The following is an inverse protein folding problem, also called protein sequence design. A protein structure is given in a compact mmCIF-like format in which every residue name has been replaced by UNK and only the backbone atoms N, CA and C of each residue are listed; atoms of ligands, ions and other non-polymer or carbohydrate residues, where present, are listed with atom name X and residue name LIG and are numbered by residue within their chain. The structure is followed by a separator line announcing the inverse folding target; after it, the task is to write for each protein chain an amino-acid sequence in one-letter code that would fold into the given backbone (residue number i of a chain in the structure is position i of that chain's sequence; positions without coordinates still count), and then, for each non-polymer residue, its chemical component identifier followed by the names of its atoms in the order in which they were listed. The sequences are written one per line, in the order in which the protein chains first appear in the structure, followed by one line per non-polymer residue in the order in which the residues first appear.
data_IF_429846026319
#
_entry.id   IF_429846026319
#
_cell.length_a   1.000
_cell.length_b   1.000
_cell.length_c   1.000
_cell.angle_alpha   90.00
_cell.angle_beta   90.00
_cell.angle_gamma   90.00
#
_symmetry.space_group_name_H-M   'P 1'
#
loop_
_entity.id
_entity.type
_entity.pdbx_description
1 polymer ?
#
# COMPACT_ATOMS: atom_id res chain seq x y z
N UNK A 1 -16.21 22.53 29.22
CA UNK A 1 -16.17 22.24 27.98
C UNK A 1 -14.86 21.13 27.51
N UNK A 2 -14.99 19.77 27.66
CA UNK A 2 -13.80 19.23 27.91
C UNK A 2 -13.62 19.14 26.18
N UNK A 3 -12.17 19.52 25.71
CA UNK A 3 -11.21 19.19 24.87
C UNK A 3 -10.66 17.33 24.82
N UNK A 4 -12.04 16.75 24.01
CA UNK A 4 -11.40 15.30 24.14
C UNK A 4 -9.81 15.32 23.14
N UNK A 5 -8.95 15.46 23.72
CA UNK A 5 -7.67 15.47 22.93
C UNK A 5 -7.90 13.98 22.60
N UNK A 6 -7.91 13.38 21.35
CA UNK A 6 -7.76 12.29 20.70
C UNK A 6 -6.39 11.27 21.05
N UNK A 7 -6.47 10.56 21.34
CA UNK A 7 -5.21 10.14 22.27
C UNK A 7 -3.88 9.71 20.62
N UNK A 8 -3.48 9.89 20.45
CA UNK A 8 -2.25 9.68 19.37
C UNK A 8 -2.29 8.67 18.33
N UNK A 9 -2.61 8.83 17.46
CA UNK A 9 -2.55 8.27 16.14
C UNK A 9 -0.51 7.91 15.75
N UNK A 10 -0.24 7.02 16.36
CA UNK A 10 1.03 6.72 15.25
C UNK A 10 1.57 5.59 15.78
N UNK A 11 0.75 4.46 15.01
CA UNK A 11 1.38 3.18 14.69
C UNK A 11 1.73 3.57 13.45
N UNK A 12 3.41 3.18 13.32
CA UNK A 12 3.81 3.31 12.19
C UNK A 12 3.40 2.79 10.87
N UNK A 13 3.24 3.91 9.72
CA UNK A 13 2.39 3.44 8.59
C UNK A 13 3.79 2.40 8.03
N UNK A 14 4.55 2.23 7.77
CA UNK A 14 5.90 1.70 7.14
C UNK A 14 5.98 0.60 7.89
N UNK A 15 5.69 -0.57 7.61
CA UNK A 15 5.59 -2.12 8.08
C UNK A 15 6.64 -3.48 8.05
N UNK A 16 6.90 -4.26 8.63
CA UNK A 16 7.51 -5.03 8.23
C UNK A 16 7.10 -5.85 7.35
N UNK A 17 7.49 -6.59 6.37
CA UNK A 17 6.53 -7.61 5.40
C UNK A 17 6.18 -8.69 6.30
N UNK A 18 6.91 -8.71 7.17
CA UNK A 18 6.35 -10.26 7.80
C UNK A 18 4.82 -10.06 8.49
N UNK A 19 4.42 -8.52 8.92
CA UNK A 19 3.61 -8.69 10.13
C UNK A 19 2.55 -7.90 8.69
N UNK A 20 2.50 -8.04 7.58
CA UNK A 20 1.01 -7.74 6.37
C UNK A 20 -0.07 -8.22 6.91
N UNK A 21 0.01 -9.66 7.88
CA UNK A 21 -1.00 -10.52 8.14
C UNK A 21 -1.84 -9.04 9.01
N UNK A 22 -1.59 -8.78 10.32
CA UNK A 22 -2.16 -7.90 11.17
C UNK A 22 -3.02 -6.70 10.82
N UNK A 23 -1.81 -5.88 9.53
CA UNK A 23 -2.44 -4.68 8.64
C UNK A 23 -4.02 -5.35 8.09
N UNK A 24 -3.64 -6.58 7.35
CA UNK A 24 -4.82 -6.55 6.91
C UNK A 24 -5.72 -7.11 7.18
N UNK A 25 -5.58 -7.89 8.87
CA UNK A 25 -6.73 -7.70 9.78
C UNK A 25 -7.35 -7.04 10.58
N UNK A 26 -6.95 -5.20 10.53
CA UNK A 26 -7.30 -4.26 11.06
C UNK A 26 -8.36 -3.84 10.18
N UNK A 27 -9.57 -3.23 11.29
CA UNK A 27 -10.93 -3.09 10.71
C UNK A 27 -11.47 -4.22 9.89
N UNK A 28 -11.52 -5.29 10.02
CA UNK A 28 -12.44 -6.02 9.18
C UNK A 28 -13.60 -5.28 8.44
N UNK A 29 -14.09 -4.15 9.21
CA UNK A 29 -15.21 -3.46 8.16
C UNK A 29 -14.66 -2.77 7.14
N UNK A 30 -13.56 -2.79 6.82
CA UNK A 30 -12.90 -1.71 5.81
C UNK A 30 -12.51 -2.51 4.71
N UNK A 31 -12.89 -2.18 3.64
CA UNK A 31 -12.05 -3.00 2.13
C UNK A 31 -10.73 -2.86 2.23
N UNK A 32 -9.71 -3.84 1.86
CA UNK A 32 -8.26 -3.77 1.57
C UNK A 32 -8.12 -3.77 0.30
N UNK A 33 -7.55 -2.64 -0.02
CA UNK A 33 -6.68 -2.89 -1.25
C UNK A 33 -5.10 -3.21 -1.07
N UNK A 34 -4.56 -4.56 -1.51
CA UNK A 34 -3.30 -4.94 -1.36
C UNK A 34 -2.59 -5.23 -2.68
N UNK A 35 -1.30 -4.35 -2.89
CA UNK A 35 -1.03 -4.20 -3.88
C UNK A 35 0.55 -5.11 -3.65
N UNK A 36 0.24 -6.28 -3.86
CA UNK A 36 1.30 -7.18 -3.71
C UNK A 36 2.46 -8.25 -4.89
N UNK A 37 3.29 -8.29 -4.78
CA UNK A 37 3.67 -10.08 -5.37
C UNK A 37 3.04 -11.04 -5.27
N UNK A 38 2.65 -11.56 -4.28
CA UNK A 38 1.66 -12.70 -4.15
C UNK A 38 0.61 -13.12 -5.08
N UNK A 39 0.93 -13.89 -5.29
CA UNK A 39 -0.31 -14.40 -6.46
C UNK A 39 -1.52 -14.98 -5.88
N UNK A 40 -2.97 -14.31 -6.65
CA UNK A 40 -4.01 -14.27 -6.25
C UNK A 40 -4.50 -15.53 -4.87
N UNK A 41 -3.56 -17.03 -5.13
CA UNK A 41 -4.63 -17.77 -4.61
C UNK A 41 -3.92 -17.98 -3.13
N UNK A 42 -2.92 -17.10 -2.94
CA UNK A 42 -2.18 -17.34 -1.46
C UNK A 42 -2.60 -16.28 -0.32
N UNK A 43 -3.23 -15.23 -0.92
CA UNK A 43 -4.17 -14.11 0.79
C UNK A 43 -5.72 -14.55 0.18
N UNK A 44 -6.26 -15.33 0.27
CA UNK A 44 -7.90 -15.52 0.85
C UNK A 44 -8.50 -14.93 1.88
N UNK A 45 -8.61 -13.37 1.63
CA UNK A 45 -9.49 -12.92 3.10
C UNK A 45 -10.69 -11.95 2.07
N UNK A 46 -11.91 -11.91 2.49
CA UNK A 46 -12.99 -11.91 1.82
C UNK A 46 -13.31 -10.13 1.75
N UNK A 47 -12.41 -9.50 2.53
CA UNK A 47 -12.68 -8.20 2.45
C UNK A 47 -11.21 -7.24 1.30
N UNK A 48 -10.45 -8.48 0.98
CA UNK A 48 -8.98 -8.11 0.52
C UNK A 48 -9.32 -8.00 -1.13
N UNK A 49 -9.25 -7.05 -1.47
CA UNK A 49 -8.90 -6.84 -3.16
C UNK A 49 -7.27 -6.59 -3.67
N UNK A 50 -7.31 -7.84 -4.21
CA UNK A 50 -5.62 -7.88 -4.84
C UNK A 50 -4.99 -6.86 -6.22
N UNK A 51 -4.35 -6.33 -6.28
CA UNK A 51 -3.64 -5.82 -7.35
C UNK A 51 -2.41 -6.49 -7.43
N UNK A 52 -2.14 -7.85 -8.31
CA UNK A 52 -1.25 -8.58 -8.35
C UNK A 52 -0.36 -7.96 -9.46
N UNK A 53 1.22 -7.70 -8.69
CA UNK A 53 1.99 -6.97 -9.87
C UNK A 53 3.19 -7.75 -9.47
N UNK A 54 3.01 -8.50 -11.24
CA UNK A 54 4.08 -9.29 -11.78
C UNK A 54 4.20 -9.34 -12.89
N UNK A 55 5.51 -9.52 -13.49
CA UNK A 55 6.25 -9.80 -14.55
C UNK A 55 5.17 -11.02 -15.71
N UNK A 56 4.66 -11.66 -14.87
CA UNK A 56 4.45 -13.18 -15.74
C UNK A 56 3.08 -12.50 -16.31
N UNK A 57 2.78 -12.84 -17.52
CA UNK A 57 1.46 -12.59 -18.49
C UNK A 57 0.78 -13.58 -17.56
N UNK A 58 -0.27 -12.89 -17.47
CA UNK A 58 -1.58 -13.39 -16.84
C UNK A 58 -3.05 -12.39 -16.86
N UNK A 59 -4.27 -12.62 -17.23
CA UNK A 59 -5.34 -11.47 -17.26
C UNK A 59 -5.59 -10.64 -16.09
N UNK A 60 -4.90 -11.26 -14.92
CA UNK A 60 -5.13 -10.83 -14.09
C UNK A 60 -4.08 -9.90 -13.09
N UNK A 61 -2.99 -10.14 -13.91
CA UNK A 61 -1.48 -9.73 -13.88
C UNK A 61 -1.28 -7.87 -14.01
N UNK A 62 -0.76 -7.10 -13.35
CA UNK A 62 -0.46 -5.78 -13.86
C UNK A 62 0.74 -5.78 -13.98
N UNK A 63 1.87 -5.44 -15.27
CA UNK A 63 3.08 -5.39 -15.06
C UNK A 63 3.72 -4.02 -13.61
N UNK A 64 4.89 -4.71 -13.43
CA UNK A 64 4.93 -3.59 -12.23
C UNK A 64 5.61 -2.26 -12.88
N UNK A 65 5.83 -2.11 -14.10
CA UNK A 65 6.50 -0.74 -14.95
C UNK A 65 5.46 0.02 -15.09
N UNK A 66 3.99 -0.57 -15.09
CA UNK A 66 2.72 0.18 -15.82
C UNK A 66 1.84 0.79 -13.96
N UNK A 67 2.99 1.73 -13.39
CA UNK A 67 2.40 2.20 -12.40
C UNK A 67 1.13 3.28 -12.39
N UNK A 68 0.96 3.57 -13.64
CA UNK A 68 -0.25 4.48 -13.80
C UNK A 68 -1.83 3.25 -13.78
N UNK A 69 -1.53 2.55 -14.27
CA UNK A 69 -2.34 1.31 -13.95
C UNK A 69 -2.76 1.00 -12.37
N UNK A 70 -1.64 0.83 -12.12
CA UNK A 70 -1.63 0.68 -10.48
C UNK A 70 -2.45 1.70 -10.32
N UNK A 71 -2.47 3.18 -10.51
CA UNK A 71 -2.92 4.07 -9.62
C UNK A 71 -4.19 4.70 -9.78
N UNK A 72 -4.59 4.17 -11.37
CA UNK A 72 -6.34 3.85 -11.96
C UNK A 72 -7.25 3.07 -11.04
N UNK A 73 -6.27 1.63 -10.86
CA UNK A 73 -6.98 0.78 -10.50
C UNK A 73 -7.21 1.31 -8.56
N UNK A 74 -6.38 1.65 -7.97
CA UNK A 74 -6.65 2.30 -6.40
C UNK A 74 -7.54 3.51 -6.41
N UNK A 75 -7.53 4.20 -7.05
CA UNK A 75 -8.37 5.54 -7.36
C UNK A 75 -9.78 4.78 -7.54
N UNK A 76 -10.42 3.94 -8.56
CA UNK A 76 -11.67 3.53 -8.81
C UNK A 76 -12.04 2.89 -7.64
N UNK A 77 -10.79 1.82 -7.18
CA UNK A 77 -11.73 1.57 -5.23
C UNK A 77 -12.06 2.42 -4.30
N UNK A 78 -10.80 3.44 -4.49
CA UNK A 78 -11.25 3.93 -2.86
C UNK A 78 -12.51 4.80 -3.42
N UNK A 79 -12.88 5.18 -4.60
CA UNK A 79 -14.01 6.12 -5.15
C UNK A 79 -15.36 5.42 -5.07
N UNK A 80 -15.29 3.72 -4.85
CA UNK A 80 -16.21 2.97 -4.57
C UNK A 80 -16.42 2.08 -3.21
N UNK A 81 -15.56 2.25 -2.35
CA UNK A 81 -15.56 1.58 -1.11
C UNK A 81 -14.29 1.96 -0.05
N UNK A 82 -15.00 2.44 1.34
CA UNK A 82 -14.45 2.70 1.69
C UNK A 82 -13.35 1.64 2.18
N UNK A 83 -12.12 1.87 2.13
CA UNK A 83 -10.65 0.43 1.98
C UNK A 83 -9.35 1.53 2.13
N UNK A 84 -8.97 0.58 2.72
CA UNK A 84 -7.34 1.13 2.98
C UNK A 84 -6.51 0.73 2.02
N UNK A 85 -5.13 0.96 1.56
CA UNK A 85 -4.54 0.65 0.64
C UNK A 85 -3.24 -0.13 1.20
N UNK A 86 -2.21 -0.91 1.35
CA UNK A 86 -1.40 -1.60 1.75
C UNK A 86 -0.02 -1.91 0.34
N UNK A 87 0.21 -1.07 0.19
CA UNK A 87 1.76 -1.66 -0.83
C UNK A 87 2.82 -2.45 -0.07
N UNK A 88 2.25 -3.57 -0.48
CA UNK A 88 3.41 -5.22 -0.32
C UNK A 88 4.32 -5.66 -1.61
N UNK A 89 4.86 -4.43 -2.08
CA UNK A 89 5.70 -4.78 -3.30
C UNK A 89 6.81 -3.63 -3.11
N UNK A 90 6.59 -2.73 -2.37
CA UNK A 90 7.43 -1.37 -2.78
C UNK A 90 8.83 -1.67 -3.09
N UNK A 91 9.53 -2.80 -2.26
CA UNK A 91 11.18 -2.71 -2.76
C UNK A 91 11.43 -3.56 -4.47
N UNK A 92 10.09 -4.17 -5.19
CA UNK A 92 10.41 -4.45 -6.01
C UNK A 92 9.84 -3.94 -6.95
N UNK A 93 8.61 -2.75 -7.15
CA UNK A 93 8.47 -1.67 -7.73
C UNK A 93 9.93 -0.85 -8.00
N UNK A 94 10.45 -0.42 -6.76
CA UNK A 94 12.14 0.04 -6.60
C UNK A 94 12.75 -0.47 -7.49
N UNK A 95 12.89 -1.90 -8.06
CA UNK A 95 13.76 -2.80 -8.76
C UNK A 95 13.23 -2.24 -10.07
N UNK A 96 12.12 -2.38 -10.28
CA UNK A 96 11.59 -2.34 -11.50
C UNK A 96 11.61 -0.83 -12.53
N UNK A 97 11.48 -0.21 -11.49
CA UNK A 97 10.90 1.25 -12.08
C UNK A 97 12.08 2.39 -11.60
N UNK A 98 12.90 2.36 -10.57
CA UNK A 98 14.15 2.84 -10.19
C UNK A 98 13.40 3.59 -8.36
N UNK A 99 14.59 3.71 -7.78
CA UNK A 99 13.78 4.52 -6.66
C UNK A 99 13.02 5.86 -6.89
N UNK A 100 13.21 6.55 -7.41
CA UNK A 100 12.92 8.46 -7.25
C UNK A 100 11.24 7.98 -7.60
N UNK A 101 10.87 6.97 -9.16
CA UNK A 101 9.67 6.62 -9.47
C UNK A 101 8.74 6.06 -8.41
N UNK A 102 9.59 5.47 -8.13
CA UNK A 102 8.95 4.59 -6.92
C UNK A 102 8.55 5.50 -5.66
N UNK A 103 8.91 6.39 -5.39
CA UNK A 103 8.92 6.91 -4.55
C UNK A 103 7.98 8.31 -5.00
N UNK A 104 8.01 9.15 -5.71
CA UNK A 104 6.56 9.35 -6.69
C UNK A 104 5.26 8.75 -6.67
N UNK A 105 5.53 7.72 -6.96
CA UNK A 105 3.97 7.17 -6.89
C UNK A 105 3.45 6.44 -5.32
N UNK A 106 4.51 6.53 -4.25
CA UNK A 106 4.21 6.20 -3.55
C UNK A 106 3.57 7.44 -2.39
N UNK A 107 4.52 8.74 -2.53
CA UNK A 107 3.82 10.20 -2.48
C UNK A 107 2.30 10.42 -2.91
N UNK A 108 1.75 10.11 -4.22
CA UNK A 108 0.94 9.88 -4.47
C UNK A 108 -0.58 9.29 -3.96
N UNK A 109 -0.21 7.98 -4.10
CA UNK A 109 -0.74 7.07 -3.06
C UNK A 109 -1.52 7.37 -1.96
N UNK A 110 -0.26 7.92 -1.24
CA UNK A 110 -0.72 8.67 -0.15
C UNK A 110 -1.71 9.59 -0.02
N UNK A 111 -1.90 10.65 -1.06
CA UNK A 111 -2.63 11.49 -0.62
C UNK A 111 -3.86 11.75 -1.47
N UNK A 112 -3.37 9.73 -2.19
CA UNK A 112 -5.08 9.53 -2.48
C UNK A 112 -6.00 9.13 -1.75
N UNK A 113 -4.93 8.36 -0.73
CA UNK A 113 -5.85 7.91 0.45
C UNK A 113 -6.39 9.31 1.53
N UNK A 114 -5.65 10.18 1.65
CA UNK A 114 -6.11 10.86 2.41
C UNK A 114 -6.98 11.97 2.57
N UNK A 115 -7.12 12.12 0.76
CA UNK A 115 -8.62 12.39 0.18
C UNK A 115 -9.92 11.65 0.68
N UNK A 116 -9.37 10.10 1.19
CA UNK A 116 -10.79 9.36 0.79
C UNK A 116 -11.11 8.96 2.32
N UNK A 117 -10.32 9.69 3.47
CA UNK A 117 -10.38 9.04 4.80
C UNK A 117 -9.94 7.91 4.68
N UNK A 118 -9.02 7.28 4.21
CA UNK A 118 -8.13 5.77 4.01
C UNK A 118 -7.07 6.35 4.35
N UNK A 119 -6.22 4.45 4.97
CA UNK A 119 -5.46 4.54 5.52
C UNK A 119 -4.26 3.84 4.44
N UNK A 120 -3.36 4.08 4.62
CA UNK A 120 -2.24 4.04 3.51
C UNK A 120 -0.86 2.80 4.53
N UNK A 121 -0.49 1.90 3.98
CA UNK A 121 0.22 1.23 4.26
C UNK A 121 1.70 0.50 3.29
N UNK A 122 2.67 0.65 3.89
CA UNK A 122 3.83 0.32 3.00
C UNK A 122 4.26 -0.71 3.97
N UNK A 123 4.99 -2.07 3.27
CA UNK A 123 5.57 -3.06 3.83
C UNK A 123 7.04 -3.05 3.50
N UNK A 124 7.98 -3.33 3.90
CA UNK A 124 9.22 -3.54 3.35
C UNK A 124 9.96 -4.65 4.28
N UNK A 125 10.85 -4.53 3.50
CA UNK A 125 12.05 -5.79 4.46
C UNK A 125 13.25 -4.58 4.87
N UNK A 126 14.15 -5.14 5.57
CA UNK A 126 15.60 -5.21 6.39
C UNK A 126 16.48 -4.89 5.97
N UNK A 127 16.25 -5.03 4.69
CA UNK A 127 17.28 -5.06 3.41
C UNK A 127 16.76 -3.66 2.70
N UNK A 128 16.25 -2.84 2.98
CA UNK A 128 15.92 -0.88 2.07
C UNK A 128 17.08 -0.68 2.73
N UNK A 129 17.45 0.41 1.56
CA UNK A 129 18.73 1.00 2.06
C UNK A 129 18.04 1.86 2.86
N UNK A 130 19.07 3.03 4.23
CA UNK A 130 18.28 3.87 5.10
C UNK A 130 18.07 4.99 4.53
N UNK A 131 18.63 5.63 4.06
CA UNK A 131 18.43 6.56 3.23
C UNK A 131 16.98 6.76 2.32
N UNK A 132 16.72 5.28 1.97
CA UNK A 132 15.20 5.09 1.15
C UNK A 132 14.42 5.20 2.27
N UNK A 133 14.29 4.41 3.39
CA UNK A 133 13.32 4.30 4.20
C UNK A 133 13.53 5.55 4.73
N UNK A 134 14.41 6.59 5.06
CA UNK A 134 13.70 7.50 5.74
C UNK A 134 13.45 8.56 4.98
N UNK A 135 12.96 8.39 3.40
CA UNK A 135 12.40 9.77 2.86
C UNK A 135 11.02 8.71 2.32
N UNK A 136 11.11 7.60 2.67
CA UNK A 136 9.94 6.63 3.05
C UNK A 136 8.81 7.36 3.92
N UNK A 137 9.80 7.34 5.18
CA UNK A 137 8.74 7.72 6.13
C UNK A 137 8.47 9.07 6.04
N UNK A 138 8.80 10.42 5.38
CA UNK A 138 8.77 11.44 5.58
C UNK A 138 7.58 11.33 4.90
N UNK A 139 7.28 10.87 3.97
CA UNK A 139 6.54 10.44 2.67
C UNK A 139 5.11 10.48 3.11
N UNK A 140 5.05 9.19 4.20
CA UNK A 140 3.82 8.45 4.66
C UNK A 140 3.39 8.43 5.93
N UNK A 141 4.99 9.03 6.93
CA UNK A 141 3.81 9.53 8.37
C UNK A 141 3.48 10.79 8.61
#
# INVERSE_FOLDING_TARGET
MMFRGRPQRSKSRIVDYRHLNEVLSKDPRRGKILITRRPPFEVKAPNVRKVWVTKVPHPEAVPPTKLHVIEQIIWNQLNKTASDVILDAFEYLMIENGVEPTLRFVGKMRDMTLMRDSEFYVTVSNGLDERVLNILRRIVE
#
